data_IF_771137989223
#
_entry.id   IF_771137989223
#
_cell.length_a   1.000
_cell.length_b   1.000
_cell.length_c   1.000
_cell.angle_alpha   90.00
_cell.angle_beta   90.00
_cell.angle_gamma   90.00
#
_symmetry.space_group_name_H-M   'P 1'
#
loop_
_entity.id
_entity.type
_entity.pdbx_description
1 polymer ?
#
# COMPACT_ATOMS: atom_id res chain seq x y z
N UNK A 1 -57.22 16.58 -26.82
CA UNK A 1 -56.16 17.42 -25.93
C UNK A 1 -55.16 16.38 -25.34
N UNK A 2 -53.57 15.94 -26.00
CA UNK A 2 -53.20 15.01 -25.16
C UNK A 2 -51.70 15.91 -25.12
N UNK A 3 -50.98 15.75 -23.41
CA UNK A 3 -49.88 16.60 -22.45
C UNK A 3 -49.26 16.20 -23.20
N UNK A 4 -48.07 16.64 -23.31
CA UNK A 4 -46.22 16.50 -23.28
C UNK A 4 -45.72 15.61 -22.25
N UNK A 5 -45.29 14.60 -22.32
CA UNK A 5 -44.18 13.99 -21.52
C UNK A 5 -43.14 15.10 -21.53
N UNK A 6 -42.28 15.67 -20.45
CA UNK A 6 -40.92 15.96 -20.04
C UNK A 6 -40.15 14.95 -20.49
N UNK A 7 -39.58 15.11 -21.39
CA UNK A 7 -38.01 14.51 -21.58
C UNK A 7 -37.03 15.64 -21.00
N UNK A 8 -37.00 15.10 -19.20
CA UNK A 8 -35.37 15.40 -19.08
C UNK A 8 -34.60 15.08 -19.30
N UNK A 9 -33.42 15.84 -20.10
CA UNK A 9 -31.55 16.02 -20.71
C UNK A 9 -31.23 15.70 -19.36
N UNK A 10 -30.73 14.83 -19.07
CA UNK A 10 -29.18 14.63 -17.98
C UNK A 10 -28.08 15.22 -19.12
N UNK A 11 -27.42 16.19 -18.50
CA UNK A 11 -26.32 16.95 -18.92
C UNK A 11 -25.03 15.94 -18.11
N UNK A 12 -23.77 15.75 -19.40
CA UNK A 12 -22.81 14.93 -18.44
C UNK A 12 -22.02 16.27 -17.68
N UNK A 13 -22.19 17.36 -17.50
CA UNK A 13 -21.92 18.42 -16.20
C UNK A 13 -22.06 18.01 -14.39
N UNK A 14 -23.29 17.30 -14.87
CA UNK A 14 -23.52 17.08 -13.57
C UNK A 14 -22.63 15.11 -12.81
N UNK A 15 -21.91 14.78 -13.73
CA UNK A 15 -21.09 14.11 -13.08
C UNK A 15 -19.43 14.28 -13.06
N UNK A 16 -19.02 15.36 -13.25
CA UNK A 16 -17.38 15.93 -13.17
C UNK A 16 -17.84 17.37 -12.59
N UNK A 17 -17.99 18.04 -11.38
CA UNK A 17 -17.79 19.40 -11.26
C UNK A 17 -16.67 19.84 -11.91
N UNK A 18 -16.61 21.29 -12.53
CA UNK A 18 -15.48 21.71 -13.17
C UNK A 18 -14.25 21.95 -11.77
N UNK A 19 -13.23 21.11 -12.87
CA UNK A 19 -12.01 21.38 -12.44
C UNK A 19 -11.33 23.06 -12.61
N UNK A 20 -11.35 23.72 -11.53
CA UNK A 20 -10.68 24.76 -11.45
C UNK A 20 -8.99 24.79 -12.10
N UNK A 21 -9.73 25.28 -13.95
CA UNK A 21 -9.09 25.89 -14.39
C UNK A 21 -8.25 26.80 -13.86
N UNK A 22 -7.15 27.02 -13.33
CA UNK A 22 -6.03 27.66 -13.52
C UNK A 22 -5.61 28.58 -14.49
N UNK A 23 -6.07 29.87 -14.62
CA UNK A 23 -5.38 30.26 -16.11
C UNK A 23 -4.02 30.68 -15.99
N UNK A 24 -3.07 30.34 -16.91
CA UNK A 24 -1.84 30.66 -16.87
C UNK A 24 -1.57 31.89 -16.85
N UNK A 25 -1.07 32.33 -15.70
CA UNK A 25 -0.32 34.09 -15.55
C UNK A 25 0.80 34.26 -14.74
N UNK A 26 2.05 34.01 -15.73
CA UNK A 26 2.71 34.24 -15.85
C UNK A 26 3.39 35.80 -15.08
N UNK A 27 3.67 35.67 -13.93
CA UNK A 27 4.96 36.37 -13.25
C UNK A 27 4.74 36.43 -11.12
N UNK A 28 5.27 35.39 -10.70
CA UNK A 28 5.65 35.42 -9.15
C UNK A 28 7.00 34.93 -9.22
N UNK A 29 7.92 36.33 -8.93
CA UNK A 29 8.73 35.37 -8.25
C UNK A 29 9.03 34.30 -7.72
N UNK A 30 9.72 33.39 -7.47
CA UNK A 30 9.93 32.01 -6.40
C UNK A 30 10.32 32.80 -5.41
N UNK A 31 10.01 32.24 -4.12
CA UNK A 31 10.37 32.80 -2.67
C UNK A 31 10.99 31.29 -2.84
N UNK A 32 11.84 30.49 -3.25
CA UNK A 32 12.76 29.35 -2.62
C UNK A 32 12.99 29.59 -1.43
N UNK A 33 12.92 29.38 -0.76
CA UNK A 33 13.10 28.87 0.78
C UNK A 33 12.18 28.74 1.77
N UNK A 34 11.24 27.37 1.10
CA UNK A 34 10.19 26.56 2.54
C UNK A 34 10.47 25.15 2.19
N UNK A 35 11.35 24.69 3.07
CA UNK A 35 11.08 23.04 2.92
C UNK A 35 10.03 22.71 3.95
N UNK A 36 9.32 21.73 2.82
CA UNK A 36 8.04 21.15 3.16
C UNK A 36 8.34 20.01 3.89
N UNK A 37 7.94 19.71 5.43
CA UNK A 37 8.20 19.41 6.35
C UNK A 37 6.73 18.22 6.41
N UNK A 38 6.82 17.35 5.44
CA UNK A 38 5.93 16.35 5.53
C UNK A 38 5.84 15.26 6.82
N UNK A 39 6.24 15.87 7.73
CA UNK A 39 6.39 15.12 8.74
C UNK A 39 5.18 15.67 9.94
N UNK A 40 5.57 17.53 9.70
CA UNK A 40 4.71 18.47 10.18
C UNK A 40 3.12 17.55 10.99
N UNK A 41 2.99 17.64 12.09
CA UNK A 41 1.91 17.00 12.72
C UNK A 41 0.13 17.84 11.83
N UNK A 42 -0.79 16.78 11.29
CA UNK A 42 -1.67 17.51 10.50
C UNK A 42 -2.98 17.06 11.85
N UNK A 43 -4.00 17.65 11.63
CA UNK A 43 -5.38 17.70 12.21
C UNK A 43 -5.87 17.03 11.59
N UNK A 44 -6.30 15.41 12.70
CA UNK A 44 -7.55 14.59 11.68
C UNK A 44 -8.81 15.31 11.40
N UNK A 45 -9.54 16.50 11.10
CA UNK A 45 -10.03 16.79 10.58
C UNK A 45 -11.58 16.21 10.44
N UNK A 46 -11.47 14.72 10.61
CA UNK A 46 -12.71 14.23 10.04
C UNK A 46 -12.35 12.77 11.05
N UNK A 47 -12.13 12.51 12.03
CA UNK A 47 -11.85 11.96 12.97
C UNK A 47 -11.63 10.77 12.29
N UNK A 48 -10.82 10.31 11.44
CA UNK A 48 -10.72 8.76 10.80
C UNK A 48 -10.08 7.69 11.77
N UNK A 49 -9.05 8.55 12.44
CA UNK A 49 -8.03 7.86 13.23
C UNK A 49 -8.52 7.15 14.63
N UNK A 50 -8.74 6.05 14.74
CA UNK A 50 -9.10 5.72 16.62
C UNK A 50 -8.38 6.38 17.43
N UNK A 51 -8.44 6.67 18.52
CA UNK A 51 -7.92 6.96 19.92
C UNK A 51 -6.80 5.91 20.24
N UNK A 52 -5.57 6.39 20.82
CA UNK A 52 -4.36 5.30 21.04
C UNK A 52 -4.94 4.77 22.44
N UNK A 53 -4.44 3.50 22.37
CA UNK A 53 -5.00 3.17 23.51
C UNK A 53 -4.06 3.61 24.72
N UNK A 54 -4.35 3.30 26.08
CA UNK A 54 -3.86 3.89 27.24
C UNK A 54 -3.78 2.57 28.38
N UNK A 55 -2.27 2.57 28.81
CA UNK A 55 -1.11 2.40 28.04
C UNK A 55 -1.13 2.14 26.96
N UNK A 56 0.02 2.94 26.32
CA UNK A 56 -0.07 2.05 24.41
C UNK A 56 0.67 0.95 24.81
N UNK A 57 0.96 0.20 23.35
CA UNK A 57 1.20 -0.97 23.53
C UNK A 57 3.00 -0.83 24.13
N UNK A 58 3.21 -1.97 24.80
CA UNK A 58 4.75 -2.43 25.08
C UNK A 58 5.24 -2.74 23.94
N UNK A 59 6.43 -2.12 23.20
CA UNK A 59 6.89 -1.89 22.22
C UNK A 59 8.11 -3.79 22.07
N UNK A 60 7.90 -4.94 21.31
CA UNK A 60 8.93 -6.17 21.31
C UNK A 60 9.86 -5.77 20.69
N UNK A 61 11.10 -6.94 21.35
CA UNK A 61 12.38 -6.24 20.93
C UNK A 61 12.91 -6.06 19.50
N UNK A 62 12.28 -7.22 18.91
CA UNK A 62 12.34 -7.45 17.72
C UNK A 62 11.38 -6.49 16.52
N UNK A 63 11.07 -5.71 16.87
CA UNK A 63 9.98 -4.58 16.24
C UNK A 63 10.80 -3.68 15.68
N UNK A 64 10.66 -3.54 14.49
CA UNK A 64 11.27 -2.52 13.09
C UNK A 64 10.95 -1.81 12.86
N UNK A 65 10.63 -0.16 13.24
CA UNK A 65 9.70 1.09 12.16
C UNK A 65 10.79 1.28 10.92
N UNK A 66 11.01 0.72 9.71
CA UNK A 66 11.82 1.27 8.63
C UNK A 66 11.30 2.56 8.08
N UNK A 67 12.05 3.18 8.29
CA UNK A 67 11.75 4.55 7.40
C UNK A 67 12.58 4.68 6.01
N UNK A 68 12.53 5.33 4.86
CA UNK A 68 13.35 5.43 3.49
C UNK A 68 14.88 5.73 3.69
N UNK A 69 15.09 5.25 4.62
CA UNK A 69 16.98 5.75 5.08
C UNK A 69 17.48 4.23 4.69
N UNK A 70 17.94 3.71 3.41
CA UNK A 70 18.43 2.51 3.41
C UNK A 70 17.45 1.60 2.87
N UNK A 71 17.95 0.26 2.53
CA UNK A 71 17.35 -1.01 2.56
C UNK A 71 16.37 -0.94 3.60
N UNK A 72 15.45 -1.45 4.15
CA UNK A 72 14.82 -1.98 4.89
C UNK A 72 15.57 -2.87 5.73
N UNK A 73 15.51 -3.40 6.96
CA UNK A 73 15.32 -4.70 7.79
C UNK A 73 14.02 -5.56 8.13
N UNK A 74 14.23 -6.39 7.33
CA UNK A 74 13.20 -7.41 7.56
C UNK A 74 12.98 -8.50 8.38
N UNK A 75 12.07 -8.17 9.50
CA UNK A 75 12.05 -9.68 9.72
C UNK A 75 10.82 -10.61 9.22
N UNK A 76 10.70 -11.98 9.70
CA UNK A 76 9.92 -12.86 8.78
C UNK A 76 8.49 -12.45 8.73
N UNK A 77 7.63 -11.76 9.36
CA UNK A 77 6.72 -11.38 9.10
C UNK A 77 6.57 -9.43 8.27
N UNK A 78 6.23 -8.54 7.54
CA UNK A 78 6.51 -7.50 7.04
C UNK A 78 4.92 -6.63 6.92
N UNK A 79 5.48 -5.46 6.93
CA UNK A 79 3.90 -4.94 6.87
C UNK A 79 4.13 -3.44 6.08
N UNK A 80 4.20 -2.96 5.08
CA UNK A 80 3.69 -1.54 4.29
C UNK A 80 2.65 -0.97 4.49
N UNK A 81 3.33 0.39 4.97
CA UNK A 81 2.18 1.00 4.87
C UNK A 81 2.03 2.26 3.93
N UNK A 82 1.44 1.88 3.05
CA UNK A 82 0.90 2.38 1.78
C UNK A 82 -0.43 2.94 1.53
N UNK A 83 -0.48 4.09 1.13
CA UNK A 83 -1.88 5.72 1.21
C UNK A 83 -1.03 6.88 1.74
N UNK A 84 -2.22 7.51 1.87
CA UNK A 84 -2.07 8.60 1.51
C UNK A 84 -0.91 9.39 2.58
N UNK A 85 0.09 10.12 2.09
CA UNK A 85 0.82 11.09 2.22
C UNK A 85 0.23 11.98 1.72
N UNK A 86 0.22 12.66 0.31
CA UNK A 86 0.11 13.79 -0.07
C UNK A 86 0.68 15.05 -0.07
N UNK A 87 2.18 14.90 0.03
CA UNK A 87 3.39 15.93 0.70
C UNK A 87 3.35 16.20 1.85
N UNK A 88 2.62 15.58 3.09
CA UNK A 88 2.42 16.19 4.39
C UNK A 88 0.85 16.39 4.20
N UNK A 89 0.11 16.63 3.74
CA UNK A 89 -1.80 17.08 3.99
C UNK A 89 -2.40 15.47 4.66
N UNK A 90 -1.91 14.78 4.37
CA UNK A 90 -2.81 13.39 5.08
C UNK A 90 -2.30 13.40 6.44
N UNK A 91 -3.63 12.88 7.60
CA UNK A 91 -3.35 12.47 8.85
C UNK A 91 -1.85 11.26 8.80
N UNK A 92 -1.26 11.25 10.01
CA UNK A 92 -0.37 10.49 10.59
C UNK A 92 -0.84 8.88 10.69
N UNK A 93 -1.42 8.40 9.92
CA UNK A 93 -1.24 7.41 10.20
C UNK A 93 -0.57 5.87 10.00
N UNK A 94 0.41 6.46 9.37
CA UNK A 94 1.49 5.38 9.40
C UNK A 94 2.08 5.06 10.16
N UNK A 95 2.15 6.32 11.10
CA UNK A 95 3.25 6.74 12.64
C UNK A 95 1.92 5.84 13.53
N UNK A 96 0.81 5.77 13.53
CA UNK A 96 -0.76 5.38 14.46
C UNK A 96 -0.57 3.78 13.97
N UNK A 97 -0.64 3.06 12.98
CA UNK A 97 -0.13 1.79 12.89
C UNK A 97 1.38 1.21 13.27
N UNK A 98 2.08 2.09 12.71
CA UNK A 98 3.07 1.75 13.50
C UNK A 98 3.09 1.35 14.94
N UNK A 99 2.99 2.66 15.60
CA UNK A 99 2.72 2.53 16.94
C UNK A 99 1.72 1.19 17.23
N UNK A 100 0.52 0.73 16.78
CA UNK A 100 -0.37 0.13 17.27
C UNK A 100 -0.36 -1.25 16.57
N UNK A 101 1.23 -2.03 16.09
CA UNK A 101 2.10 -2.94 15.70
C UNK A 101 2.80 -3.07 16.48
N UNK A 102 3.09 -2.21 17.48
CA UNK A 102 4.68 -2.18 17.88
C UNK A 102 4.94 -3.35 18.95
N UNK A 103 4.14 -4.12 19.46
CA UNK A 103 3.74 -4.92 20.53
C UNK A 103 4.33 -6.36 19.42
N UNK A 104 4.23 -6.66 18.19
CA UNK A 104 4.87 -7.57 17.36
C UNK A 104 6.48 -8.09 17.18
N UNK A 105 6.38 -8.86 16.97
CA UNK A 105 8.01 -8.88 16.25
C UNK A 105 8.21 -9.10 14.64
N UNK A 106 7.90 -7.86 14.76
CA UNK A 106 7.41 -7.67 12.58
C UNK A 106 8.14 -6.25 12.23
N UNK A 107 8.49 -5.88 10.89
CA UNK A 107 8.67 -4.84 10.41
C UNK A 107 7.61 -4.53 9.96
N UNK A 108 7.55 -2.95 10.38
CA UNK A 108 7.13 -1.91 9.40
C UNK A 108 7.28 -1.24 8.14
N UNK A 109 7.62 -1.12 7.51
CA UNK A 109 7.74 -0.26 6.05
C UNK A 109 6.73 1.07 6.10
N UNK A 110 7.33 2.23 6.42
CA UNK A 110 6.90 3.11 6.33
C UNK A 110 7.30 4.19 5.41
N UNK A 111 6.56 4.45 4.35
CA UNK A 111 6.95 5.21 3.16
C UNK A 111 7.10 7.12 3.29
N UNK A 112 6.48 7.49 4.63
CA UNK A 112 6.58 8.78 5.03
C UNK A 112 7.46 9.36 5.59
N UNK A 113 8.38 10.09 5.28
CA UNK A 113 9.98 10.34 5.56
C UNK A 113 9.80 11.70 5.79
N UNK A 114 10.28 12.66 6.88
CA UNK A 114 10.44 13.54 7.39
C UNK A 114 11.52 14.46 6.59
N UNK A 115 12.20 15.72 6.01
CA UNK A 115 12.41 16.30 5.54
C UNK A 115 12.22 16.32 3.64
N UNK A 116 11.44 16.58 2.93
CA UNK A 116 11.04 16.67 1.23
C UNK A 116 11.78 18.28 1.54
N UNK A 117 13.20 17.88 0.69
CA UNK A 117 13.65 18.83 -0.08
C UNK A 117 12.92 19.44 -1.06
N UNK A 118 12.38 20.51 -0.91
CA UNK A 118 11.84 21.03 -1.53
C UNK A 118 12.64 21.40 -3.64
N UNK A 119 13.34 21.60 -3.04
CA UNK A 119 14.06 20.98 -4.64
C UNK A 119 13.92 19.50 -5.48
N UNK A 120 13.15 18.46 -4.54
CA UNK A 120 13.13 17.64 -5.46
C UNK A 120 12.01 17.78 -6.46
N UNK A 121 12.01 17.26 -7.46
CA UNK A 121 11.12 17.68 -8.34
C UNK A 121 10.91 15.95 -9.18
N UNK A 122 9.70 15.73 -9.24
CA UNK A 122 8.98 14.68 -9.39
C UNK A 122 9.38 14.01 -10.97
N UNK A 123 10.81 14.17 -11.25
CA UNK A 123 11.24 13.58 -12.61
C UNK A 123 12.33 12.41 -11.97
N UNK A 124 12.05 11.29 -13.02
CA UNK A 124 12.71 10.11 -12.93
C UNK A 124 14.27 9.99 -12.55
N UNK A 125 14.70 11.14 -13.56
CA UNK A 125 16.10 11.68 -13.27
C UNK A 125 16.99 12.37 -12.28
N UNK A 126 16.01 12.64 -11.00
CA UNK A 126 16.23 13.44 -9.60
C UNK A 126 16.57 12.18 -9.10
N UNK A 127 17.73 12.08 -8.52
CA UNK A 127 18.01 11.10 -7.79
C UNK A 127 17.12 10.79 -6.50
N UNK A 128 16.90 11.82 -5.84
CA UNK A 128 16.48 11.30 -4.30
C UNK A 128 14.75 11.44 -4.49
N UNK A 129 14.22 11.58 -5.36
CA UNK A 129 12.71 11.58 -6.17
C UNK A 129 12.69 9.79 -6.63
N UNK A 130 13.95 9.21 -6.93
CA UNK A 130 13.98 7.77 -7.84
C UNK A 130 14.20 6.83 -6.69
N UNK A 131 15.10 7.20 -5.48
CA UNK A 131 15.37 6.65 -4.55
C UNK A 131 14.11 6.13 -3.52
N UNK A 132 13.35 7.44 -3.54
CA UNK A 132 12.32 7.41 -2.75
C UNK A 132 11.12 6.38 -3.46
N UNK A 133 10.77 6.62 -4.62
CA UNK A 133 10.09 5.62 -5.35
C UNK A 133 10.47 4.05 -5.63
N UNK A 134 11.82 4.21 -6.20
CA UNK A 134 12.74 2.60 -6.04
C UNK A 134 12.44 1.96 -4.14
N UNK A 135 13.04 2.73 -3.52
CA UNK A 135 12.62 2.43 -2.01
C UNK A 135 10.98 1.32 -1.89
N UNK A 136 10.22 2.24 -2.58
CA UNK A 136 8.78 2.17 -2.36
C UNK A 136 8.30 1.31 -3.15
N UNK A 137 8.78 0.63 -4.17
CA UNK A 137 8.47 -0.21 -4.99
C UNK A 137 9.18 -1.79 -4.72
N UNK A 138 10.89 -1.36 -3.99
CA UNK A 138 11.23 -2.66 -3.43
C UNK A 138 10.92 -2.70 -2.09
N UNK A 139 9.95 -2.32 -1.00
CA UNK A 139 9.39 -2.50 0.00
C UNK A 139 8.12 -3.25 -0.56
N UNK A 140 7.53 -2.67 -1.28
CA UNK A 140 6.13 -3.42 -1.64
C UNK A 140 6.16 -4.80 -2.16
N UNK A 141 7.41 -5.30 -2.73
CA UNK A 141 8.07 -6.46 -2.99
C UNK A 141 7.90 -7.37 -2.15
N UNK A 142 9.01 -6.83 -1.17
CA UNK A 142 9.62 -7.83 -0.04
C UNK A 142 8.68 -7.94 1.12
N UNK A 143 7.31 -7.07 1.00
CA UNK A 143 6.63 -7.26 2.51
C UNK A 143 5.77 -8.40 2.34
N UNK A 144 4.80 -8.92 3.64
CA UNK A 144 3.79 -9.76 3.68
C UNK A 144 2.42 -9.83 3.53
N UNK A 145 2.20 -8.04 4.05
CA UNK A 145 1.29 -7.30 3.83
C UNK A 145 1.52 -6.01 3.78
N UNK A 146 0.56 -5.57 2.54
CA UNK A 146 0.40 -4.20 1.88
C UNK A 146 -0.92 -3.82 2.62
N UNK A 147 -0.76 -2.37 3.38
CA UNK A 147 -2.12 -1.93 4.06
C UNK A 147 -2.09 -1.00 3.31
N UNK A 148 -3.04 -0.33 2.50
CA UNK A 148 -3.58 1.06 2.22
C UNK A 148 -4.42 1.66 2.31
N UNK A 149 -4.48 3.11 3.28
CA UNK A 149 -5.32 3.85 4.31
C UNK A 149 -5.39 5.05 3.13
N UNK A 150 -6.94 4.88 2.47
CA UNK A 150 -7.21 6.63 1.96
C UNK A 150 -7.86 7.77 2.59
N UNK A 151 -7.48 8.58 3.53
CA UNK A 151 -7.83 9.72 3.44
C UNK A 151 -8.73 10.42 3.09
N UNK A 152 -9.99 10.32 3.30
CA UNK A 152 -10.82 11.39 2.44
C UNK A 152 -10.29 12.79 2.50
N UNK A 153 -9.75 13.32 3.05
CA UNK A 153 -9.11 14.64 2.70
C UNK A 153 -8.28 14.70 1.51
N UNK A 154 -7.79 13.48 0.49
CA UNK A 154 -6.94 13.25 0.18
C UNK A 154 -7.13 12.96 -1.44
N UNK A 155 -6.66 12.95 -2.69
CA UNK A 155 -6.97 12.58 -3.80
C UNK A 155 -5.91 11.33 -4.20
N UNK A 156 -4.63 11.03 -3.08
CA UNK A 156 -3.91 9.90 -3.71
C UNK A 156 -4.16 8.81 -4.83
N UNK A 157 -3.34 9.72 -6.06
CA UNK A 157 -3.15 8.95 -7.38
C UNK A 157 -2.11 8.18 -7.48
N UNK A 158 -1.50 7.99 -6.45
CA UNK A 158 -0.13 6.80 -6.82
C UNK A 158 -0.86 5.66 -5.67
N UNK A 159 -1.58 5.74 -4.84
CA UNK A 159 -1.74 5.06 -3.96
C UNK A 159 -2.92 3.94 -4.68
N UNK A 160 -3.67 4.95 -5.43
CA UNK A 160 -4.19 4.01 -6.54
C UNK A 160 -3.35 3.17 -7.63
N UNK A 161 -2.50 3.85 -8.35
CA UNK A 161 -1.73 2.95 -9.21
C UNK A 161 -1.02 2.07 -8.55
N UNK A 162 -0.95 1.98 -7.13
CA UNK A 162 0.00 0.84 -6.32
C UNK A 162 -1.21 0.10 -5.84
N UNK A 163 -2.54 0.23 -5.99
CA UNK A 163 -3.24 -1.12 -5.57
C UNK A 163 -4.22 -1.42 -6.61
N UNK A 164 -3.72 -0.84 -7.78
CA UNK A 164 -4.19 -1.72 -8.86
C UNK A 164 -2.69 -2.61 -9.13
N UNK A 165 -1.46 -2.07 -8.92
CA UNK A 165 -0.64 -3.09 -8.82
C UNK A 165 -0.32 -4.34 -8.05
N UNK A 166 -1.07 -4.22 -7.14
CA UNK A 166 -0.65 -5.17 -6.12
C UNK A 166 -2.31 -6.37 -5.53
N UNK A 167 -3.60 -5.76 -6.23
CA UNK A 167 -4.48 -5.88 -6.27
C UNK A 167 -4.72 -7.48 -6.47
N UNK A 168 -3.74 -8.56 -6.81
CA UNK A 168 -4.34 -9.93 -7.04
C UNK A 168 -2.93 -10.34 -6.63
N UNK A 169 -2.24 -9.72 -5.43
CA UNK A 169 -1.02 -10.84 -4.99
C UNK A 169 -1.46 -11.08 -3.67
N UNK A 170 -2.52 -10.99 -2.97
CA UNK A 170 -3.12 -11.92 -1.63
C UNK A 170 -2.47 -11.53 -0.77
N UNK A 171 -1.80 -9.62 -0.94
CA UNK A 171 -1.10 -9.16 0.27
C UNK A 171 -1.63 -7.98 0.85
N UNK A 172 -3.02 -7.72 0.06
CA UNK A 172 -3.44 -6.64 0.12
C UNK A 172 -4.47 -6.09 1.30
N UNK A 173 -4.46 -5.44 2.14
CA UNK A 173 -5.49 -5.14 2.80
C UNK A 173 -6.19 -3.55 2.97
N UNK A 174 -7.45 -3.42 2.72
CA UNK A 174 -7.32 -1.62 2.19
C UNK A 174 -8.25 -1.14 3.43
N UNK A 175 -8.22 -0.12 4.03
CA UNK A 175 -9.13 1.19 4.62
C UNK A 175 -9.73 2.41 3.49
N UNK A 176 -10.44 1.93 3.25
CA UNK A 176 -11.21 3.32 2.29
C UNK A 176 -12.96 3.61 2.65
N UNK A 177 -12.81 4.81 3.47
CA UNK A 177 -14.51 5.14 4.06
C UNK A 177 -15.08 5.69 3.40
N UNK A 178 -16.37 5.82 3.14
CA UNK A 178 -17.56 6.08 2.37
C UNK A 178 -17.07 7.52 1.55
N UNK A 179 -16.71 8.15 2.20
CA UNK A 179 -16.21 9.94 1.94
C UNK A 179 -15.36 10.12 1.14
N UNK A 180 -14.42 9.43 0.92
CA UNK A 180 -13.58 9.14 -0.33
C UNK A 180 -14.22 9.30 -1.84
N UNK A 181 -13.06 10.20 -2.34
CA UNK A 181 -13.80 10.35 -3.79
C UNK A 181 -13.85 9.46 -4.54
N UNK A 182 -12.96 8.80 -4.69
CA UNK A 182 -12.91 7.58 -5.26
C UNK A 182 -13.45 6.30 -4.62
N UNK A 183 -14.01 6.26 -3.80
CA UNK A 183 -14.50 5.01 -2.47
C UNK A 183 -15.39 4.10 -3.45
N UNK A 184 -16.24 4.30 -4.69
CA UNK A 184 -16.78 3.56 -5.37
C UNK A 184 -16.04 2.48 -6.41
N UNK A 185 -15.09 3.32 -7.51
CA UNK A 185 -13.90 2.72 -7.59
C UNK A 185 -12.85 1.33 -6.79
N UNK A 186 -12.69 2.17 -5.82
CA UNK A 186 -12.04 0.68 -4.83
C UNK A 186 -12.42 0.24 -4.19
N UNK A 187 -13.76 -0.04 -4.02
CA UNK A 187 -14.52 -0.95 -3.61
C UNK A 187 -15.20 -1.88 -4.46
N UNK A 188 -15.24 -1.87 -5.50
CA UNK A 188 -15.52 -2.53 -7.03
C UNK A 188 -14.52 -3.32 -7.01
N UNK A 189 -13.60 -2.77 -7.38
CA UNK A 189 -11.99 -3.54 -7.37
C UNK A 189 -11.59 -4.19 -6.82
N UNK A 190 -11.85 -3.91 -5.17
CA UNK A 190 -11.74 -4.80 -3.97
C UNK A 190 -12.53 -5.90 -4.45
N UNK A 191 -13.53 -6.18 -4.35
CA UNK A 191 -14.91 -6.95 -4.87
C UNK A 191 -14.19 -7.79 -5.68
N UNK A 192 -13.75 -7.27 -7.05
CA UNK A 192 -13.56 -8.18 -8.18
C UNK A 192 -12.40 -9.20 -8.18
N UNK A 193 -10.90 -8.58 -7.54
CA UNK A 193 -9.98 -9.19 -6.90
C UNK A 193 -10.09 -9.82 -5.49
N UNK A 194 -10.89 -10.05 -4.62
CA UNK A 194 -10.87 -10.32 -3.36
C UNK A 194 -10.25 -9.75 -2.19
N UNK A 195 -10.04 -8.39 -2.70
CA UNK A 195 -9.13 -7.59 -1.16
C UNK A 195 -10.04 -7.54 -0.48
N UNK A 196 -9.18 -7.96 1.26
CA UNK A 196 -10.56 -7.53 2.30
C UNK A 196 -10.47 -6.00 2.41
N UNK A 197 -11.64 -5.20 2.34
CA UNK A 197 -11.79 -3.77 2.48
C UNK A 197 -12.60 -3.64 3.55
N UNK A 198 -11.92 -2.25 4.70
CA UNK A 198 -12.81 -1.58 6.16
C UNK A 198 -13.06 -0.31 5.56
N UNK A 199 -13.66 0.57 6.21
CA UNK A 199 -14.29 1.50 6.22
C UNK A 199 -13.66 2.32 7.25
N UNK A 200 -13.18 1.89 7.91
CA UNK A 200 -12.52 2.61 9.61
C UNK A 200 -11.18 2.05 9.56
N UNK A 201 -10.12 2.90 10.66
CA UNK A 201 -8.84 3.10 10.85
C UNK A 201 -9.02 1.84 12.14
N UNK A 202 -9.85 2.03 12.86
CA UNK A 202 -10.80 1.27 14.11
C UNK A 202 -11.02 -0.12 13.57
N UNK A 203 -11.45 -0.89 12.25
CA UNK A 203 -11.44 -1.92 12.19
C UNK A 203 -9.84 -2.64 11.31
N UNK A 204 -9.15 -1.55 10.65
CA UNK A 204 -7.81 -1.09 9.96
C UNK A 204 -7.36 -2.41 10.89
N UNK A 205 -6.85 -1.96 12.14
CA UNK A 205 -5.49 -2.93 13.20
C UNK A 205 -6.04 -3.79 13.26
N UNK A 206 -7.16 -4.36 13.55
CA UNK A 206 -7.32 -5.93 13.90
C UNK A 206 -7.82 -6.59 12.34
N UNK A 207 -7.82 -6.09 11.04
CA UNK A 207 -7.91 -6.90 10.20
C UNK A 207 -6.43 -6.74 9.62
N UNK A 208 -5.55 -6.38 9.81
CA UNK A 208 -3.95 -6.69 9.75
C UNK A 208 -3.32 -7.43 10.11
N UNK A 209 -3.65 -7.72 11.56
CA UNK A 209 -3.19 -8.62 12.42
C UNK A 209 -4.10 -10.10 11.99
N UNK A 210 -4.98 -10.33 11.25
CA UNK A 210 -5.92 -10.98 11.38
C UNK A 210 -4.78 -11.83 9.91
N UNK A 211 -5.12 -10.65 9.27
CA UNK A 211 -3.90 -10.98 8.02
C UNK A 211 -2.54 -11.62 8.38
N UNK A 212 -1.80 -11.09 8.89
CA UNK A 212 -0.69 -11.38 9.50
C UNK A 212 -1.05 -12.99 10.33
N UNK A 213 -1.61 -13.72 10.73
CA UNK A 213 -1.96 -14.66 11.16
C UNK A 213 -2.28 -15.62 10.53
N UNK A 214 -3.27 -15.28 9.27
CA UNK A 214 -3.24 -16.53 8.05
C UNK A 214 -2.47 -16.41 6.98
N UNK A 215 -1.27 -14.96 7.21
CA UNK A 215 -0.17 -15.87 6.51
C UNK A 215 0.82 -17.22 7.61
N UNK A 216 0.66 -17.37 8.32
CA UNK A 216 1.40 -18.22 9.54
C UNK A 216 2.04 -18.11 10.55
N UNK A 217 1.95 -16.27 11.06
CA UNK A 217 2.29 -15.61 12.28
C UNK A 217 1.78 -16.11 13.34
N UNK A 218 2.40 -16.98 14.30
CA UNK A 218 2.00 -17.76 15.37
C UNK A 218 3.30 -17.03 16.89
N UNK A 219 2.37 -16.39 17.62
CA UNK A 219 3.38 -15.98 19.13
C UNK A 219 3.21 -17.04 19.82
N UNK A 220 4.69 -17.26 20.59
CA UNK A 220 4.14 -17.76 22.39
C UNK A 220 3.80 -16.61 23.02
N UNK A 221 3.68 -17.34 24.42
CA UNK A 221 2.79 -16.73 25.78
C UNK A 221 3.93 -15.57 25.97
N UNK A 222 4.90 -15.35 25.36
CA UNK A 222 5.54 -13.78 25.60
C UNK A 222 5.55 -12.81 24.23
N UNK A 223 4.82 -13.51 23.69
CA UNK A 223 4.47 -12.41 22.42
C UNK A 223 6.02 -12.44 21.49
N UNK A 224 6.63 -13.24 21.03
CA UNK A 224 8.31 -13.97 20.83
C UNK A 224 7.61 -15.16 19.29
N UNK A 225 7.81 -14.87 18.35
CA UNK A 225 7.25 -15.61 17.14
C UNK A 225 7.83 -17.05 17.25
N UNK A 226 7.08 -18.15 17.08
CA UNK A 226 7.12 -19.48 16.83
C UNK A 226 8.18 -19.62 16.22
N UNK A 227 9.56 -20.03 15.95
CA UNK A 227 10.50 -20.52 14.85
C UNK A 227 11.11 -18.89 14.87
N UNK A 228 11.89 -19.21 13.50
CA UNK A 228 13.20 -18.23 13.57
C UNK A 228 12.52 -17.36 12.61
N UNK A 229 12.88 -15.84 13.50
CA UNK A 229 12.18 -14.33 12.54
C UNK A 229 13.24 -13.93 11.88
N UNK A 230 13.62 -14.73 10.76
CA UNK A 230 14.02 -14.75 9.46
C UNK A 230 13.61 -13.63 8.13
N UNK A 231 13.76 -13.10 7.88
CA UNK A 231 13.38 -12.63 5.99
C UNK A 231 13.88 -13.76 5.05
N UNK A 232 12.88 -13.77 4.41
CA UNK A 232 13.34 -14.73 3.00
C UNK A 232 12.86 -13.64 1.93
N UNK A 233 13.86 -13.45 0.99
CA UNK A 233 14.21 -12.30 -0.20
C UNK A 233 12.97 -13.19 -0.84
N UNK A 234 12.10 -12.50 -1.41
CA UNK A 234 11.08 -12.49 -2.47
C UNK A 234 11.40 -12.05 -3.61
N UNK A 235 10.85 -13.29 -4.65
CA UNK A 235 11.44 -12.66 -6.23
C UNK A 235 10.25 -11.51 -7.08
N UNK A 236 10.77 -10.56 -8.06
CA UNK A 236 9.98 -9.61 -8.24
C UNK A 236 9.14 -10.82 -9.00
N UNK A 237 7.69 -9.99 -9.02
CA UNK A 237 6.57 -10.38 -9.69
C UNK A 237 7.00 -10.55 -11.23
N UNK A 238 6.87 -11.78 -11.86
CA UNK A 238 6.70 -12.13 -13.09
C UNK A 238 5.45 -11.33 -14.01
N UNK A 239 5.37 -11.66 -15.23
CA UNK A 239 4.25 -11.20 -15.98
C UNK A 239 3.69 -12.93 -16.54
N UNK A 240 2.62 -13.08 -16.29
CA UNK A 240 1.49 -14.15 -16.91
C UNK A 240 2.39 -15.05 -17.95
N UNK A 241 3.25 -14.12 -18.96
CA UNK A 241 3.48 -14.83 -20.25
C UNK A 241 4.71 -15.31 -19.52
N UNK A 242 5.48 -14.79 -19.23
CA UNK A 242 6.87 -15.64 -18.46
C UNK A 242 6.52 -16.91 -17.46
N UNK A 243 5.64 -16.83 -16.70
CA UNK A 243 4.77 -18.09 -15.77
C UNK A 243 4.30 -19.16 -16.81
N UNK A 244 3.67 -18.74 -17.83
CA UNK A 244 3.26 -19.64 -18.57
C UNK A 244 4.29 -20.36 -19.15
N UNK A 245 5.59 -19.04 -20.15
CA UNK A 245 6.66 -20.17 -20.77
C UNK A 245 7.31 -21.17 -19.58
N UNK A 246 7.73 -20.89 -18.55
CA UNK A 246 8.39 -21.12 -17.17
C UNK A 246 7.47 -22.51 -17.47
N UNK A 247 6.48 -22.80 -17.36
CA UNK A 247 5.64 -23.74 -17.14
C UNK A 247 5.56 -24.69 -17.64
N UNK A 248 5.39 -24.08 -19.18
CA UNK A 248 5.60 -24.84 -20.40
C UNK A 248 7.14 -25.75 -20.25
N UNK A 249 8.11 -24.75 -20.46
CA UNK A 249 9.55 -25.22 -20.06
C UNK A 249 9.63 -26.63 -19.34
N UNK A 250 9.02 -26.48 -17.93
CA UNK A 250 9.14 -27.52 -16.95
C UNK A 250 8.38 -29.04 -17.35
N UNK A 251 7.06 -28.42 -18.12
CA UNK A 251 5.94 -29.38 -18.13
C UNK A 251 7.17 -30.22 -19.33
N UNK A 252 7.67 -30.00 -20.31
CA UNK A 252 8.38 -30.76 -21.35
C UNK A 252 9.60 -31.51 -20.84
N UNK A 253 10.79 -30.86 -19.82
CA UNK A 253 11.21 -31.66 -19.31
C UNK A 253 10.84 -32.67 -18.71
N UNK A 254 10.02 -32.75 -17.22
CA UNK A 254 9.22 -33.46 -17.41
C UNK A 254 8.85 -35.04 -17.92
N UNK A 255 8.44 -34.48 -18.76
CA UNK A 255 7.79 -35.10 -19.52
C UNK A 255 9.02 -35.74 -20.82
N UNK A 256 9.95 -35.44 -20.45
CA UNK A 256 11.65 -35.93 -21.28
C UNK A 256 12.38 -36.87 -20.48
N UNK A 257 12.37 -36.87 -18.90
CA UNK A 257 12.70 -37.16 -18.05
C UNK A 257 11.72 -38.85 -17.45
N UNK A 258 10.28 -38.19 -17.42
CA UNK A 258 9.22 -39.77 -17.93
C UNK A 258 9.77 -40.81 -19.25
N UNK A 259 9.75 -40.25 -19.93
CA UNK A 259 10.28 -41.19 -20.87
C UNK A 259 11.69 -41.59 -21.12
N UNK A 260 12.60 -41.18 -20.61
CA UNK A 260 13.66 -41.49 -19.78
C UNK A 260 13.57 -43.08 -18.88
N UNK A 261 12.78 -42.32 -18.27
CA UNK A 261 12.83 -43.79 -17.26
C UNK A 261 12.10 -44.88 -17.63
N UNK A 262 11.13 -44.19 -17.92
CA UNK A 262 10.28 -45.18 -18.66
C UNK A 262 11.38 -46.49 -19.48
N UNK A 263 12.32 -45.89 -20.22
CA UNK A 263 12.95 -46.72 -21.22
C UNK A 263 14.12 -47.72 -20.30
N UNK A 264 14.32 -46.73 -19.22
CA UNK A 264 15.05 -47.37 -18.41
C UNK A 264 14.75 -48.54 -17.95
N UNK A 265 13.26 -48.58 -17.50
CA UNK A 265 12.98 -49.58 -16.65
C UNK A 265 12.14 -50.82 -17.46
N UNK A 266 12.56 -50.98 -18.80
CA UNK A 266 12.15 -51.71 -19.64
C UNK A 266 13.52 -52.79 -20.04
N UNK A 267 14.48 -51.88 -19.50
CA UNK A 267 16.23 -52.90 -19.47
C UNK A 267 15.83 -54.15 -18.29
#
# INVERSE_FOLDING_TARGET
MATPVSTTSFSDDDLFPPTDTEGDDVDKKANVDKETDVDKEVEDIRNQLSPLPSPLPKQHKDFVHSLPKGKPDYRKFSVFTAGSIEMGKAVHWQKQMATMLSDLPITVCNPRSGKWNPNVTPEAKHQAFREQVEWELGALEQVDVIVFFFDTTTRSPITLLELGLWAASDKVIVCCGPKYWRHGNVMITCERYGVPMVESFADLVPAVRSMLHTKGMQLDDNGDLIGPNVHVPKDKPKKKSQLEAEIAETKREVDSLRAELSAKSRI
#
